data_IF_047517067114
#
_entry.id   IF_047517067114
#
_cell.length_a   1.000
_cell.length_b   1.000
_cell.length_c   1.000
_cell.angle_alpha   90.00
_cell.angle_beta   90.00
_cell.angle_gamma   90.00
#
_symmetry.space_group_name_H-M   'P 1'
#
loop_
_entity.id
_entity.type
_entity.pdbx_description
1 polymer ?
#
# COMPACT_ATOMS: atom_id res chain seq x y z
N UNK A 1 5.82 1.89 4.15
CA UNK A 1 4.72 2.50 3.36
C UNK A 1 3.33 2.64 4.54
N UNK A 2 2.95 3.64 4.36
CA UNK A 2 1.51 3.52 5.81
C UNK A 2 0.44 3.76 4.94
N UNK A 3 -0.36 2.98 4.70
CA UNK A 3 -1.58 3.00 4.28
C UNK A 3 -2.76 3.15 5.31
N UNK A 4 -3.65 4.02 5.27
CA UNK A 4 -4.13 4.52 5.91
C UNK A 4 -5.89 4.24 5.19
N UNK A 5 -6.19 3.55 5.89
CA UNK A 5 -7.68 2.29 5.64
C UNK A 5 -9.18 2.98 6.15
N UNK A 6 -9.52 3.75 5.31
CA UNK A 6 -11.15 4.21 5.14
C UNK A 6 -11.80 3.61 4.82
N UNK A 7 -13.53 3.83 4.60
CA UNK A 7 -14.20 2.60 4.58
C UNK A 7 -14.54 2.83 2.78
N UNK A 8 -14.41 3.84 2.21
CA UNK A 8 -14.86 3.74 0.64
C UNK A 8 -13.37 3.95 0.09
N UNK A 9 -12.06 4.68 0.48
CA UNK A 9 -10.60 5.05 0.11
C UNK A 9 -9.80 4.38 0.72
N UNK A 10 -8.72 3.81 0.22
CA UNK A 10 -7.55 3.68 0.86
C UNK A 10 -6.65 4.84 0.82
N UNK A 11 -5.77 5.54 1.42
CA UNK A 11 -4.61 6.65 1.01
C UNK A 11 -3.48 5.55 1.30
N UNK A 12 -2.74 5.39 0.15
CA UNK A 12 -1.83 4.74 0.78
C UNK A 12 -0.22 6.29 0.39
N UNK A 13 0.93 6.19 1.80
CA UNK A 13 1.67 6.96 2.03
C UNK A 13 3.32 6.08 1.04
N UNK A 14 4.14 6.28 0.12
CA UNK A 14 4.77 5.91 0.09
C UNK A 14 6.34 6.94 1.25
N UNK A 15 6.88 5.88 2.06
CA UNK A 15 7.95 6.74 2.91
C UNK A 15 9.07 6.40 2.24
N UNK A 16 10.43 6.79 2.03
CA UNK A 16 11.63 5.97 1.95
C UNK A 16 12.80 6.27 3.66
N UNK A 17 13.47 5.96 3.66
CA UNK A 17 14.70 5.22 4.79
C UNK A 17 14.90 6.52 5.58
N UNK A 18 14.63 7.83 5.11
CA UNK A 18 14.82 9.51 5.62
C UNK A 18 13.69 10.22 6.07
N UNK A 19 12.10 9.41 6.08
CA UNK A 19 11.30 9.78 6.38
C UNK A 19 10.91 10.68 5.57
N UNK A 20 11.17 10.62 4.08
CA UNK A 20 10.98 11.56 2.58
C UNK A 20 9.49 10.69 2.17
N UNK A 21 8.74 11.97 2.03
CA UNK A 21 7.38 11.33 1.04
C UNK A 21 7.69 11.41 -0.80
N UNK A 22 8.27 9.78 -1.07
CA UNK A 22 8.35 9.58 -2.09
C UNK A 22 6.80 9.72 -3.22
N UNK A 23 5.84 9.35 -2.62
CA UNK A 23 4.50 9.75 -2.86
C UNK A 23 3.56 9.21 -1.94
N UNK A 24 2.48 9.48 -3.54
CA UNK A 24 1.00 9.25 -2.52
C UNK A 24 0.04 8.63 -3.64
N UNK A 25 -0.81 7.59 -2.95
CA UNK A 25 -1.96 7.00 -4.13
C UNK A 25 -3.33 7.01 -3.01
N UNK A 26 -4.22 7.95 -3.46
CA UNK A 26 -5.82 7.39 -3.20
C UNK A 26 -6.43 6.42 -3.73
N UNK A 27 -6.74 5.18 -3.68
CA UNK A 27 -7.63 4.35 -4.51
C UNK A 27 -8.90 4.13 -3.64
N UNK A 28 -9.89 3.21 -4.13
CA UNK A 28 -11.15 3.10 -3.84
C UNK A 28 -10.93 1.59 -3.06
N UNK A 29 -11.63 1.40 -1.91
CA UNK A 29 -11.16 -0.08 -0.83
C UNK A 29 -11.87 -1.09 -1.96
N UNK A 30 -11.78 -1.30 -3.43
CA UNK A 30 -11.91 -2.45 -3.91
C UNK A 30 -10.64 -3.04 -4.09
N UNK A 31 -10.64 -4.63 -4.72
CA UNK A 31 -9.61 -5.67 -4.87
C UNK A 31 -9.57 -5.36 -6.22
N UNK A 32 -10.11 -5.45 -7.25
CA UNK A 32 -9.42 -5.03 -8.49
C UNK A 32 -8.80 -3.56 -9.23
N UNK A 33 -8.24 -2.29 -7.58
CA UNK A 33 -8.04 -1.18 -7.72
C UNK A 33 -6.61 -1.29 -6.74
N UNK A 34 -6.66 -2.96 -6.19
CA UNK A 34 -4.89 -2.87 -5.76
C UNK A 34 -3.89 -3.30 -6.40
N UNK A 35 -3.86 -3.58 -7.44
CA UNK A 35 -2.89 -3.75 -8.28
C UNK A 35 -2.57 -2.46 -9.16
N UNK A 36 -3.44 -1.13 -8.66
CA UNK A 36 -2.92 -0.10 -9.08
C UNK A 36 -1.93 0.77 -8.12
N UNK A 37 -1.96 0.02 -6.95
CA UNK A 37 -1.41 0.94 -5.90
C UNK A 37 0.49 -0.36 -5.96
N UNK A 38 0.25 -1.58 -5.92
CA UNK A 38 1.45 -2.22 -6.24
C UNK A 38 2.40 -1.56 -7.75
N UNK A 39 1.95 -1.43 -8.73
CA UNK A 39 2.45 -0.67 -9.90
C UNK A 39 2.99 0.80 -9.91
N UNK A 40 2.07 1.70 -8.45
CA UNK A 40 2.78 2.81 -8.30
C UNK A 40 4.11 2.65 -7.86
N UNK A 41 3.82 1.45 -6.59
CA UNK A 41 5.00 1.14 -5.70
C UNK A 41 5.92 0.65 -6.51
N UNK A 42 5.95 0.01 -7.23
CA UNK A 42 7.16 -0.63 -8.41
C UNK A 42 7.41 0.41 -9.10
N UNK A 43 6.82 1.67 -9.60
CA UNK A 43 7.28 2.45 -10.28
C UNK A 43 8.22 3.59 -9.74
N UNK A 44 7.81 3.72 -8.44
CA UNK A 44 8.27 4.20 -7.26
C UNK A 44 9.97 3.74 -6.82
N UNK A 45 9.84 2.71 -6.48
CA UNK A 45 10.87 1.94 -5.95
C UNK A 45 11.81 1.09 -7.39
N UNK A 46 12.30 2.53 -8.00
CA UNK A 46 13.50 2.46 -8.85
C UNK A 46 14.52 1.96 -8.45
N UNK A 47 14.84 2.05 -7.15
CA UNK A 47 16.33 1.59 -6.46
C UNK A 47 16.36 -0.39 -6.25
N UNK A 48 15.06 -0.52 -6.45
CA UNK A 48 14.92 -2.27 -5.97
C UNK A 48 15.09 -2.95 -4.47
N UNK A 49 14.70 -1.89 -3.90
CA UNK A 49 14.51 -1.64 -1.90
C UNK A 49 13.26 -2.57 -1.80
N UNK A 50 13.66 -2.91 -0.51
CA UNK A 50 12.83 -3.65 0.25
C UNK A 50 11.32 -2.73 0.42
N UNK A 51 10.50 -3.22 -0.08
CA UNK A 51 9.37 -2.22 0.47
C UNK A 51 8.43 -3.12 1.42
N UNK A 52 8.29 -2.47 2.54
CA UNK A 52 7.63 -2.59 3.53
C UNK A 52 6.21 -2.33 3.78
N UNK A 53 5.02 -2.57 3.65
CA UNK A 53 3.80 -2.19 3.79
C UNK A 53 2.94 -2.31 5.15
N UNK A 54 3.11 -0.97 5.83
CA UNK A 54 2.46 -0.50 7.28
C UNK A 54 1.03 -0.25 7.44
N UNK A 55 0.15 -1.23 7.39
CA UNK A 55 -1.27 -1.62 7.33
C UNK A 55 -1.60 -0.69 8.64
N UNK A 56 -2.20 0.65 8.52
CA UNK A 56 -2.23 0.96 10.07
C UNK A 56 -3.73 0.57 10.87
N UNK A 57 -4.59 -0.09 10.35
CA UNK A 57 -5.55 -1.18 10.73
C UNK A 57 -5.60 -2.01 10.03
N UNK A 58 -4.92 -3.57 10.35
CA UNK A 58 -5.30 -5.10 9.42
C UNK A 58 -6.82 -5.36 9.92
N UNK A 59 -7.45 -5.23 10.78
CA UNK A 59 -9.00 -5.79 10.88
C UNK A 59 -9.97 -4.54 10.64
N UNK A 60 -11.01 -5.47 10.05
CA UNK A 60 -12.15 -5.04 9.18
C UNK A 60 -11.47 -4.28 7.56
N UNK A 61 -11.79 -2.78 6.89
CA UNK A 61 -11.43 -2.49 5.97
C UNK A 61 -10.23 -2.70 5.58
N UNK A 62 -8.86 -3.26 6.01
CA UNK A 62 -7.44 -3.66 5.98
C UNK A 62 -7.37 -4.86 5.52
N UNK A 63 -8.47 -6.20 5.91
CA UNK A 63 -7.98 -7.43 6.30
C UNK A 63 -8.04 -7.84 4.78
N UNK A 64 -8.79 -7.35 3.73
CA UNK A 64 -9.06 -7.58 2.08
C UNK A 64 -7.87 -7.03 1.72
N UNK A 65 -7.08 -5.95 1.68
CA UNK A 65 -5.74 -5.42 1.47
C UNK A 65 -4.65 -6.34 1.79
N UNK A 66 -4.69 -6.72 3.60
CA UNK A 66 -3.32 -7.26 3.72
C UNK A 66 -3.48 -8.96 3.67
N UNK A 67 -4.57 -9.50 3.17
CA UNK A 67 -4.66 -11.04 2.80
C UNK A 67 -4.11 -10.88 1.14
N UNK A 68 -4.56 -9.96 0.31
CA UNK A 68 -4.19 -9.74 -0.82
C UNK A 68 -2.51 -9.85 -1.28
N UNK A 69 -2.18 -8.54 -0.51
CA UNK A 69 -1.27 -8.74 -0.01
C UNK A 69 0.07 -9.99 0.25
N UNK A 70 -0.36 -11.03 1.50
CA UNK A 70 0.54 -12.14 1.70
C UNK A 70 0.06 -13.05 0.80
N UNK A 71 -0.91 -12.99 0.04
CA UNK A 71 -1.22 -13.94 -1.39
C UNK A 71 -0.33 -13.56 -2.33
N UNK A 72 0.34 -12.35 -2.04
CA UNK A 72 1.07 -11.75 -3.52
C UNK A 72 3.04 -12.21 -3.18
N UNK A 73 2.79 -12.41 -1.34
CA UNK A 73 4.37 -12.93 -1.34
C UNK A 73 4.93 -11.35 -0.77
N UNK A 74 4.19 -10.06 -0.01
CA UNK A 74 4.70 -8.73 -0.09
C UNK A 74 4.86 -8.60 1.30
N UNK A 75 4.49 -9.64 2.14
CA UNK A 75 4.34 -9.67 3.78
C UNK A 75 4.68 -11.29 3.85
#
# INVERSE_FOLDING_TARGET
MGIDLHKETHTAVMIDCYNQKLGEITFPNRPADFPKLVAKVKKCNTDGKTIVFGLENAYGYGRALAVWLIDKGYL
#
